data_IF_100930960911
#
_entry.id   IF_100930960911
#
_cell.length_a   1.000
_cell.length_b   1.000
_cell.length_c   1.000
_cell.angle_alpha   90.00
_cell.angle_beta   90.00
_cell.angle_gamma   90.00
#
_symmetry.space_group_name_H-M   'P 1'
#
loop_
_entity.id
_entity.type
_entity.pdbx_description
1 polymer ?
#
# COMPACT_ATOMS: atom_id res chain seq x y z
N UNK A 1 -26.72 -11.52 23.59
CA UNK A 1 -26.43 -10.12 23.78
C UNK A 1 -24.92 -9.88 22.57
N UNK A 2 -24.57 -9.55 21.79
CA UNK A 2 -23.46 -9.04 21.34
C UNK A 2 -23.06 -8.59 22.11
N UNK A 3 -21.57 -8.76 22.29
CA UNK A 3 -20.79 -8.36 23.42
C UNK A 3 -19.73 -7.34 22.72
N UNK A 4 -19.63 -6.61 21.35
CA UNK A 4 -19.25 -5.75 21.06
C UNK A 4 -17.82 -5.92 20.64
N UNK A 5 -17.13 -7.34 20.60
CA UNK A 5 -16.19 -7.57 20.36
C UNK A 5 -16.03 -7.40 18.50
N UNK A 6 -14.78 -6.50 18.70
CA UNK A 6 -14.30 -6.02 17.12
C UNK A 6 -13.34 -6.53 16.95
N UNK A 7 -13.45 -7.01 15.52
CA UNK A 7 -12.45 -7.89 15.15
C UNK A 7 -11.26 -7.23 14.52
N UNK A 8 -10.02 -7.28 14.54
CA UNK A 8 -9.16 -5.95 14.20
C UNK A 8 -7.88 -7.16 13.58
N UNK A 9 -8.29 -6.69 12.23
CA UNK A 9 -7.07 -7.77 11.14
C UNK A 9 -5.64 -6.81 11.12
N UNK A 10 -4.40 -7.29 11.23
CA UNK A 10 -2.90 -6.66 10.83
C UNK A 10 -2.74 -6.61 9.43
N UNK A 11 -2.41 -6.07 8.75
CA UNK A 11 -1.48 -6.02 7.31
C UNK A 11 -0.56 -5.20 7.07
N UNK A 12 0.00 -5.36 6.08
CA UNK A 12 0.94 -4.25 6.23
C UNK A 12 1.03 -4.06 4.34
N UNK A 13 1.94 -3.17 4.31
CA UNK A 13 1.85 -2.55 2.48
C UNK A 13 3.18 -1.91 1.96
N UNK A 14 3.03 -1.23 1.31
CA UNK A 14 3.91 -0.38 0.67
C UNK A 14 3.61 0.67 0.31
N UNK A 15 4.64 1.96 -0.30
CA UNK A 15 4.65 3.34 -1.01
C UNK A 15 5.79 2.89 -1.78
N UNK A 16 5.49 2.73 -3.04
CA UNK A 16 6.22 2.37 -3.85
C UNK A 16 7.21 3.03 -4.39
N UNK A 17 8.11 3.68 -4.47
CA UNK A 17 8.74 4.98 -5.01
C UNK A 17 9.81 4.04 -6.16
N UNK A 18 9.64 4.49 -7.37
CA UNK A 18 10.80 4.59 -8.46
C UNK A 18 11.63 5.70 -8.91
N UNK A 19 11.98 6.04 -8.39
CA UNK A 19 12.90 7.15 -8.54
C UNK A 19 12.40 8.59 -8.32
N UNK A 20 11.85 9.11 -9.25
CA UNK A 20 11.14 10.41 -8.47
C UNK A 20 9.53 10.36 -9.08
N UNK A 21 9.12 9.20 -9.02
CA UNK A 21 7.63 8.73 -9.78
C UNK A 21 6.98 7.64 -8.26
N UNK A 22 6.03 7.99 -8.34
CA UNK A 22 5.35 6.82 -7.30
C UNK A 22 4.47 5.83 -8.35
N UNK A 23 4.34 4.51 -7.16
CA UNK A 23 3.61 3.51 -8.14
C UNK A 23 2.25 3.28 -7.41
N UNK A 24 1.15 3.67 -7.75
CA UNK A 24 -0.81 3.20 -7.73
C UNK A 24 -0.87 2.14 -8.63
N UNK A 25 -1.88 1.49 -7.41
CA UNK A 25 -2.77 0.54 -8.36
C UNK A 25 -4.37 0.62 -7.92
N UNK A 26 -4.99 -0.01 -8.24
CA UNK A 26 -6.79 0.25 -8.64
C UNK A 26 -7.01 -0.84 -7.20
N UNK A 27 -7.87 -0.57 -6.12
CA UNK A 27 -8.62 -1.34 -5.30
C UNK A 27 -9.52 -2.49 -6.46
N UNK A 28 -9.52 -3.67 -6.50
CA UNK A 28 -10.48 -4.63 -6.67
C UNK A 28 -12.10 -4.16 -6.86
N UNK A 29 -12.72 -4.28 -7.61
CA UNK A 29 -14.25 -3.75 -7.75
C UNK A 29 -14.46 -2.36 -7.45
N UNK A 30 -13.49 -1.58 -6.12
CA UNK A 30 -14.31 -0.42 -6.49
C UNK A 30 -13.29 0.81 -7.78
N UNK A 31 -12.04 0.21 -8.42
CA UNK A 31 -11.43 1.14 -8.89
C UNK A 31 -10.51 2.11 -8.20
N UNK A 32 -10.59 2.23 -6.82
CA UNK A 32 -10.43 3.87 -6.63
C UNK A 32 -8.79 3.24 -6.22
N UNK A 33 -8.15 4.47 -6.70
CA UNK A 33 -6.76 4.40 -6.44
C UNK A 33 -5.91 4.26 -4.98
N UNK A 34 -4.94 3.14 -4.42
CA UNK A 34 -4.46 3.03 -3.31
C UNK A 34 -2.92 2.24 -3.79
N UNK A 35 -2.39 1.75 -2.20
CA UNK A 35 -0.96 1.05 -2.49
C UNK A 35 -1.58 -0.71 -2.28
N UNK A 36 -0.26 -1.07 -2.60
CA UNK A 36 -0.40 -2.89 -2.47
C UNK A 36 -0.55 -3.29 -0.76
N UNK A 37 -1.19 -3.76 -0.55
CA UNK A 37 -1.23 -4.32 0.80
C UNK A 37 -2.04 -5.88 0.84
N UNK A 38 -1.60 -6.33 2.17
CA UNK A 38 -2.56 -7.08 2.12
C UNK A 38 -1.97 -7.75 3.64
N UNK A 39 -2.50 -9.66 4.28
CA UNK A 39 -2.68 -9.69 5.80
C UNK A 39 -1.14 -9.78 5.54
N UNK A 40 -0.73 -10.06 7.07
CA UNK A 40 0.68 -10.60 7.16
C UNK A 40 0.35 -11.70 7.65
N UNK A 41 0.94 -12.66 6.90
CA UNK A 41 1.04 -13.93 6.48
C UNK A 41 1.76 -14.11 7.60
N UNK A 42 1.43 -15.84 8.02
CA UNK A 42 1.80 -16.32 9.06
C UNK A 42 3.54 -17.18 8.81
N UNK A 43 4.36 -16.63 9.79
CA UNK A 43 5.63 -16.65 9.75
C UNK A 43 6.36 -15.85 8.95
N UNK A 44 5.50 -14.81 8.22
CA UNK A 44 6.48 -13.51 7.68
C UNK A 44 6.60 -12.84 8.54
N UNK A 45 7.23 -11.67 8.40
CA UNK A 45 7.18 -10.21 9.21
C UNK A 45 6.30 -9.42 8.05
N UNK A 46 5.99 -7.90 8.99
CA UNK A 46 5.74 -7.06 8.00
C UNK A 46 5.85 -6.83 6.84
N UNK A 47 7.24 -6.62 6.96
CA UNK A 47 8.23 -6.24 5.71
C UNK A 47 8.09 -7.07 4.58
N UNK A 48 8.49 -8.64 4.93
CA UNK A 48 8.23 -10.05 3.57
C UNK A 48 6.56 -9.92 3.28
N UNK A 49 5.84 -9.81 3.99
CA UNK A 49 4.20 -9.69 4.09
C UNK A 49 4.23 -8.53 3.05
N UNK A 50 4.63 -7.51 3.19
CA UNK A 50 4.05 -5.87 2.31
C UNK A 50 5.15 -6.75 1.26
N UNK A 51 6.19 -6.76 0.95
CA UNK A 51 7.15 -7.09 -0.23
C UNK A 51 6.50 -8.11 -1.64
N UNK A 52 6.06 -9.00 -0.41
CA UNK A 52 4.95 -10.07 -1.10
C UNK A 52 4.18 -9.43 -2.03
N UNK A 53 2.74 -8.75 -1.40
CA UNK A 53 2.12 -8.07 -1.91
C UNK A 53 2.30 -6.98 -2.79
N UNK A 54 3.56 -6.48 -2.90
CA UNK A 54 3.59 -5.56 -3.86
C UNK A 54 3.83 -6.35 -5.04
N UNK A 55 4.61 -7.20 -5.56
CA UNK A 55 5.40 -8.82 -6.53
C UNK A 55 3.53 -8.74 -6.51
N UNK A 56 3.04 -9.59 -6.26
CA UNK A 56 1.73 -9.86 -6.20
C UNK A 56 0.43 -8.96 -7.34
N UNK A 57 0.14 -7.93 -6.07
CA UNK A 57 -0.88 -7.07 -6.61
C UNK A 57 -0.04 -5.87 -7.66
N UNK A 58 1.02 -5.38 -7.92
CA UNK A 58 1.37 -4.42 -8.48
C UNK A 58 2.78 -5.07 -9.31
N UNK A 59 3.15 -6.48 -9.61
CA UNK A 59 4.24 -6.69 -9.66
C UNK A 59 5.85 -5.75 -9.97
N UNK A 60 5.98 -5.62 -8.81
CA UNK A 60 6.97 -4.75 -7.87
C UNK A 60 8.13 -5.46 -7.65
N UNK A 61 9.32 -5.45 -8.02
CA UNK A 61 10.43 -6.04 -7.28
C UNK A 61 11.28 -4.35 -7.00
N UNK A 62 11.44 -5.00 -4.94
CA UNK A 62 12.39 -3.92 -5.05
C UNK A 62 12.77 -4.13 -3.42
N UNK A 63 13.14 -3.01 -2.94
CA UNK A 63 14.09 -3.17 -1.37
C UNK A 63 12.68 -2.39 -0.40
N UNK A 64 12.14 -3.15 0.39
CA UNK A 64 11.39 -2.65 1.59
C UNK A 64 12.24 -1.92 2.65
N UNK A 65 12.34 -0.80 3.04
CA UNK A 65 12.93 -0.23 3.93
C UNK A 65 12.06 -0.55 5.50
N UNK A 66 12.86 -0.88 6.56
CA UNK A 66 12.42 -1.49 7.70
C UNK A 66 11.22 -0.45 8.67
N UNK A 67 11.93 1.29 8.24
CA UNK A 67 11.17 2.24 9.05
C UNK A 67 9.64 2.27 8.50
N UNK A 68 8.76 2.09 9.08
CA UNK A 68 7.51 2.47 8.41
C UNK A 68 7.22 3.54 8.44
N UNK A 69 6.40 4.41 7.65
CA UNK A 69 5.69 5.22 7.22
C UNK A 69 4.62 5.78 8.17
N UNK A 70 3.94 4.79 8.79
CA UNK A 70 3.03 4.85 9.77
C UNK A 70 1.81 3.52 9.56
N UNK A 71 1.03 3.89 10.17
CA UNK A 71 -0.42 2.52 10.32
C UNK A 71 -1.60 3.48 10.10
N UNK A 72 -2.47 2.97 9.32
CA UNK A 72 -3.66 3.54 8.91
C UNK A 72 -5.05 1.98 9.30
N UNK A 73 -6.05 2.67 9.42
CA UNK A 73 -6.90 1.95 9.58
C UNK A 73 -8.09 1.66 8.46
N UNK A 74 -8.96 1.39 7.92
CA UNK A 74 -10.37 1.34 7.22
C UNK A 74 -10.98 -0.03 7.95
N UNK A 75 -12.49 0.38 7.70
CA UNK A 75 -13.36 -0.33 8.02
C UNK A 75 -14.07 -1.19 7.26
N UNK A 76 -15.12 -2.92 6.91
CA UNK A 76 -15.04 -3.61 6.08
C UNK A 76 -16.39 -4.20 7.17
N UNK A 77 -17.48 -4.81 6.71
CA UNK A 77 -18.49 -4.90 7.85
C UNK A 77 -17.79 -6.46 8.88
N UNK A 78 -16.67 -7.06 8.12
CA UNK A 78 -15.82 -8.13 8.22
C UNK A 78 -15.28 -7.53 10.20
N UNK A 79 -14.89 -6.09 9.65
CA UNK A 79 -14.19 -5.64 11.00
C UNK A 79 -13.44 -4.81 10.47
N UNK A 80 -11.86 -4.02 11.27
CA UNK A 80 -11.36 -2.86 11.16
C UNK A 80 -9.86 -4.02 10.89
N UNK A 81 -9.94 -3.14 9.51
CA UNK A 81 -8.43 -3.31 9.44
C UNK A 81 -6.99 -2.43 9.78
N UNK A 82 -6.20 -3.02 9.99
CA UNK A 82 -5.15 -1.42 10.56
C UNK A 82 -3.77 -1.89 9.49
N UNK A 83 -3.39 -0.91 8.96
CA UNK A 83 -2.26 -1.17 7.90
C UNK A 83 -1.26 -0.39 8.16
N UNK A 84 0.12 -1.22 8.63
CA UNK A 84 1.52 -0.87 8.43
C UNK A 84 2.25 -0.28 6.89
N UNK A 85 2.56 0.61 6.64
CA UNK A 85 3.03 0.89 5.63
C UNK A 85 4.51 1.22 5.48
N UNK A 86 5.63 0.54 5.05
CA UNK A 86 6.65 0.78 4.40
C UNK A 86 6.89 1.50 3.23
N UNK A 87 7.99 1.97 3.18
CA UNK A 87 8.62 2.56 1.83
C UNK A 87 9.55 1.05 1.24
N UNK A 88 8.52 1.20 -0.23
CA UNK A 88 9.80 0.83 -1.44
C UNK A 88 10.34 1.02 -2.19
N UNK A 89 11.65 0.62 -2.38
CA UNK A 89 12.20 1.11 -3.48
C UNK A 89 12.30 0.44 -4.61
N UNK A 90 12.02 0.71 -6.04
CA UNK A 90 11.66 0.20 -6.62
C UNK A 90 12.38 -0.46 -7.74
N UNK A 91 12.97 -1.30 -7.57
CA UNK A 91 14.15 -2.33 -9.00
C UNK A 91 14.05 -2.05 -10.58
N UNK A 92 12.32 -2.97 -10.05
CA UNK A 92 12.01 -3.12 -11.32
C UNK A 92 10.63 -3.10 -11.75
N UNK A 93 9.78 -3.28 -12.49
CA UNK A 93 8.20 -3.33 -12.87
C UNK A 93 8.06 -4.19 -13.62
N UNK A 94 7.50 -5.34 -13.15
CA UNK A 94 7.30 -6.94 -14.48
C UNK A 94 5.89 -6.00 -15.23
N UNK A 95 6.13 -6.47 -16.50
CA UNK A 95 5.43 -6.64 -17.73
C UNK A 95 4.08 -7.17 -17.04
N UNK A 96 4.39 -8.32 -16.35
CA UNK A 96 3.13 -9.49 -16.48
C UNK A 96 3.28 -9.77 -14.80
N UNK A 97 2.52 -9.64 -14.17
CA UNK A 97 2.00 -10.01 -12.75
C UNK A 97 0.82 -10.76 -12.27
N UNK A 98 0.58 -11.14 -11.62
CA UNK A 98 -0.55 -12.29 -10.72
C UNK A 98 -1.63 -11.17 -10.71
N UNK A 99 -2.04 -10.46 -10.31
CA UNK A 99 -3.23 -9.64 -10.75
C UNK A 99 -3.37 -8.87 -11.34
N UNK A 100 -2.84 -8.65 -12.77
CA UNK A 100 -2.53 -7.71 -13.52
C UNK A 100 -4.42 -7.62 -14.18
N UNK A 101 -4.96 -8.43 -13.71
CA UNK A 101 -6.21 -8.81 -15.11
C UNK A 101 -6.98 -8.17 -14.32
N UNK A 102 -6.88 -8.05 -12.84
CA UNK A 102 -7.90 -7.46 -12.30
C UNK A 102 -7.55 -5.83 -11.57
N UNK A 103 -6.04 -5.31 -11.41
CA UNK A 103 -5.70 -4.52 -11.05
C UNK A 103 -5.24 -3.74 -12.41
N UNK A 104 -5.59 -2.18 -12.11
CA UNK A 104 -4.75 -0.94 -13.32
C UNK A 104 -3.24 -0.86 -12.41
N UNK A 105 -2.21 -0.22 -12.79
CA UNK A 105 -0.72 0.20 -12.19
C UNK A 105 -0.56 1.53 -13.17
N UNK A 106 -0.06 2.52 -12.19
CA UNK A 106 0.37 3.97 -12.57
C UNK A 106 1.57 4.24 -12.17
N UNK A 107 2.22 4.72 -12.73
CA UNK A 107 3.59 5.46 -12.38
C UNK A 107 2.53 7.17 -12.15
N UNK A 108 2.93 7.56 -11.32
CA UNK A 108 2.67 9.33 -10.98
C UNK A 108 3.66 10.05 -10.49
N UNK A 109 3.78 11.20 -10.26
CA UNK A 109 4.08 12.37 -9.68
C UNK A 109 3.93 11.82 -8.15
N UNK A 110 4.66 12.11 -7.11
CA UNK A 110 3.95 12.82 -5.89
C UNK A 110 2.66 13.62 -6.07
N UNK A 111 2.84 14.70 -6.29
CA UNK A 111 1.49 15.70 -6.12
C UNK A 111 0.49 14.86 -6.65
N UNK A 112 0.41 13.79 -8.04
CA UNK A 112 -1.02 13.14 -8.55
C UNK A 112 -1.00 12.07 -7.52
N UNK A 113 -0.30 11.43 -6.80
CA UNK A 113 -0.03 10.36 -6.23
C UNK A 113 -0.93 11.14 -4.67
N UNK A 114 -0.79 12.29 -4.55
CA UNK A 114 -1.65 12.54 -3.10
C UNK A 114 -3.47 13.12 -3.50
N UNK A 115 -3.31 13.54 -5.24
CA UNK A 115 -4.51 13.58 -5.07
C UNK A 115 -5.48 12.90 -5.63
N UNK A 116 -4.47 11.41 -6.14
CA UNK A 116 -5.39 10.09 -6.67
C UNK A 116 -5.93 8.89 -5.19
N UNK A 117 -5.16 9.26 -4.25
CA UNK A 117 -5.23 8.34 -3.21
C UNK A 117 -6.10 8.80 -2.56
N UNK A 118 -7.00 7.87 -2.38
CA UNK A 118 -9.04 7.87 -2.22
C UNK A 118 -9.24 7.93 -0.90
N UNK A 119 -8.67 7.04 0.31
CA UNK A 119 -8.46 6.89 1.74
C UNK A 119 -7.71 8.31 2.04
N UNK A 120 -8.68 8.86 3.26
CA UNK A 120 -8.15 10.35 3.39
C UNK A 120 -6.97 9.92 3.88
N UNK A 121 -7.00 8.87 5.74
CA UNK A 121 -5.78 8.73 6.57
C UNK A 121 -4.52 8.53 5.80
N UNK A 122 -4.98 7.49 4.72
CA UNK A 122 -3.44 6.94 4.09
C UNK A 122 -2.80 8.40 2.97
N UNK A 123 -4.00 8.79 2.67
CA UNK A 123 -3.46 10.22 2.18
C UNK A 123 -2.73 11.08 2.30
N UNK A 124 -2.99 11.01 3.89
CA UNK A 124 -2.01 12.10 4.99
C UNK A 124 -1.00 11.27 4.98
N UNK A 125 -0.85 10.64 5.56
CA UNK A 125 0.49 9.51 5.64
C UNK A 125 1.58 9.57 4.65
N UNK A 126 0.87 9.63 3.64
CA UNK A 126 2.02 9.78 2.18
C UNK A 126 2.10 11.23 1.56
N UNK A 127 1.12 12.00 2.14
CA UNK A 127 1.51 12.98 1.66
C UNK A 127 2.82 13.71 2.62
N UNK A 128 2.50 13.80 3.98
CA UNK A 128 3.71 14.06 5.05
C UNK A 128 5.06 13.34 4.81
N UNK A 129 4.77 11.86 4.02
CA UNK A 129 6.52 11.51 3.69
C UNK A 129 6.87 11.52 2.60
N UNK A 130 5.61 12.15 1.68
CA UNK A 130 6.16 12.50 0.37
C UNK A 130 6.69 13.88 0.63
N UNK A 131 6.29 14.58 1.12
CA UNK A 131 7.05 16.02 1.04
C UNK A 131 8.31 15.98 2.24
N UNK A 132 8.72 15.32 2.71
CA UNK A 132 10.17 15.01 3.60
C UNK A 132 10.77 14.44 2.49
N UNK A 133 10.62 13.89 2.07
CA UNK A 133 11.21 12.55 1.00
C UNK A 133 11.92 13.88 -0.24
N UNK A 134 10.84 14.60 -0.66
CA UNK A 134 11.06 15.54 -2.04
C UNK A 134 11.31 16.50 -1.96
N UNK A 135 10.58 17.41 -0.92
CA UNK A 135 11.07 18.69 -0.87
C UNK A 135 10.16 19.83 -1.65
N UNK A 136 8.78 19.19 -1.83
CA UNK A 136 7.95 19.97 -2.59
C UNK A 136 6.76 20.36 -2.04
#
# INVERSE_FOLDING_TARGET
MANGTVKISEQSGVLPIAGDKIVLITARGSGRWIIPKGYIEKGMSPVESAAKEAWEEAGIIGTVRHEEIGTYSYRRPSGIFSVKIYPLEVESLLEQWDEMHVRQRRLVTPGEAIEMIYHEELRILVTDYLINRFDF
#
